data_IF_911306771741
#
_entry.id   IF_911306771741
#
_cell.length_a   1.000
_cell.length_b   1.000
_cell.length_c   1.000
_cell.angle_alpha   90.00
_cell.angle_beta   90.00
_cell.angle_gamma   90.00
#
_symmetry.space_group_name_H-M   'P 1'
#
loop_
_entity.id
_entity.type
_entity.pdbx_description
1 polymer ?
#
# COMPACT_ATOMS: atom_id res chain seq x y z
N UNK A 1 -13.36 -27.53 -33.31
CA UNK A 1 -13.72 -26.60 -32.27
C UNK A 1 -12.09 -27.41 -31.12
N UNK A 2 -11.19 -26.33 -31.20
CA UNK A 2 -9.72 -26.41 -30.86
C UNK A 2 -9.93 -25.27 -29.63
N UNK A 3 -9.73 -26.23 -28.70
CA UNK A 3 -9.39 -25.12 -27.26
C UNK A 3 -7.99 -25.64 -27.49
N UNK A 4 -7.28 -24.27 -27.88
CA UNK A 4 -5.95 -24.10 -27.23
C UNK A 4 -5.15 -24.11 -25.83
N UNK A 5 -4.22 -24.40 -25.31
CA UNK A 5 -3.63 -24.72 -23.90
C UNK A 5 -3.90 -23.37 -23.63
N UNK A 6 -4.29 -22.27 -22.60
CA UNK A 6 -4.09 -21.17 -21.77
C UNK A 6 -2.42 -20.85 -20.98
N UNK A 7 -2.26 -20.16 -21.81
CA UNK A 7 -0.90 -19.19 -21.96
C UNK A 7 -0.65 -19.35 -20.31
N UNK A 8 0.29 -19.79 -19.97
CA UNK A 8 0.90 -19.04 -18.36
C UNK A 8 1.39 -17.78 -18.51
N UNK A 9 0.70 -16.78 -17.83
CA UNK A 9 0.98 -15.58 -17.50
C UNK A 9 2.05 -15.27 -16.65
N UNK A 10 3.36 -15.42 -17.22
CA UNK A 10 4.36 -14.93 -16.14
C UNK A 10 4.38 -13.15 -16.13
N UNK A 11 4.20 -12.95 -14.20
CA UNK A 11 4.52 -11.91 -14.31
C UNK A 11 3.92 -11.77 -12.49
N UNK A 12 4.28 -12.24 -11.35
CA UNK A 12 4.74 -11.68 -10.03
C UNK A 12 6.36 -12.15 -9.80
N UNK A 13 7.06 -11.74 -10.33
CA UNK A 13 8.55 -11.55 -9.88
C UNK A 13 8.62 -11.24 -8.41
N UNK A 14 9.09 -11.56 -7.17
CA UNK A 14 8.86 -11.11 -6.07
C UNK A 14 8.22 -12.16 -4.85
N UNK A 15 7.52 -13.07 -4.99
CA UNK A 15 6.81 -14.01 -4.11
C UNK A 15 6.81 -15.39 -4.69
N UNK A 16 8.18 -16.42 -4.01
CA UNK A 16 8.50 -17.70 -4.21
C UNK A 16 7.00 -18.09 -2.88
N UNK A 17 6.21 -18.78 -4.10
CA UNK A 17 5.16 -19.59 -3.00
C UNK A 17 5.67 -20.51 -1.88
N UNK A 18 5.47 -20.17 -0.62
CA UNK A 18 5.83 -21.49 0.35
C UNK A 18 6.00 -22.87 0.05
N UNK A 19 6.69 -23.17 0.56
CA UNK A 19 6.83 -24.79 0.19
C UNK A 19 5.64 -25.43 1.50
N UNK A 20 4.72 -26.11 0.83
CA UNK A 20 2.78 -26.95 1.92
C UNK A 20 1.82 -25.98 1.24
N UNK A 21 1.99 -24.64 0.58
CA UNK A 21 0.30 -23.83 0.05
C UNK A 21 0.33 -25.00 -1.24
N UNK A 22 -1.13 -25.64 -0.47
CA UNK A 22 -2.35 -26.38 -1.43
C UNK A 22 -3.29 -25.25 -1.70
N UNK A 23 -3.70 -25.21 -2.56
CA UNK A 23 -4.29 -23.94 -3.50
C UNK A 23 -5.69 -24.46 -2.76
N UNK A 24 -6.58 -23.69 -1.87
CA UNK A 24 -8.22 -23.48 -1.82
C UNK A 24 -8.70 -24.42 -2.55
N UNK A 25 -9.13 -25.29 -1.66
CA UNK A 25 -10.20 -26.49 -2.40
C UNK A 25 -11.41 -25.53 -2.05
N UNK A 26 -12.52 -26.05 -3.22
CA UNK A 26 -13.96 -24.98 -3.38
C UNK A 26 -14.97 -25.03 -1.51
N UNK A 27 -14.44 -26.12 -1.41
CA UNK A 27 -15.27 -25.91 0.15
C UNK A 27 -15.43 -25.54 1.36
N UNK A 28 -13.88 -24.72 1.02
CA UNK A 28 -13.72 -23.87 2.46
C UNK A 28 -13.90 -22.26 2.56
N UNK A 29 -15.24 -22.36 2.57
CA UNK A 29 -16.08 -20.79 3.23
C UNK A 29 -15.48 -20.19 4.90
N UNK A 30 -14.28 -20.01 4.78
CA UNK A 30 -14.01 -19.71 5.86
C UNK A 30 -12.88 -20.50 6.88
N UNK A 31 -11.79 -20.62 6.15
CA UNK A 31 -11.01 -21.44 7.02
C UNK A 31 -10.17 -20.54 7.99
N UNK A 32 -10.11 -21.24 9.05
CA UNK A 32 -9.48 -20.67 10.41
C UNK A 32 -8.19 -21.26 10.26
N UNK A 33 -7.19 -21.01 9.77
CA UNK A 33 -5.93 -21.41 9.77
C UNK A 33 -5.05 -21.54 10.72
N UNK A 34 -5.18 -21.24 12.14
CA UNK A 34 -4.56 -21.56 13.19
C UNK A 34 -5.44 -20.94 14.50
N UNK A 35 -5.15 -21.90 15.61
CA UNK A 35 -6.05 -21.74 16.97
C UNK A 35 -4.47 -20.67 18.17
N UNK A 36 -4.83 -20.00 18.72
CA UNK A 36 -3.82 -19.28 19.68
C UNK A 36 -3.80 -17.60 20.07
N UNK A 37 -4.62 -17.54 21.25
CA UNK A 37 -4.51 -16.31 21.54
C UNK A 37 -3.97 -15.80 22.88
N UNK A 38 -4.15 -14.37 22.46
CA UNK A 38 -3.39 -13.24 23.73
C UNK A 38 -5.06 -13.31 24.79
N UNK A 39 -4.34 -12.59 26.15
CA UNK A 39 -5.43 -12.12 27.15
C UNK A 39 -5.69 -11.01 26.88
N UNK A 40 -7.48 -10.61 26.96
CA UNK A 40 -8.49 -9.97 26.63
C UNK A 40 -8.38 -8.32 27.41
N UNK A 41 -7.65 -7.87 28.07
CA UNK A 41 -7.47 -7.14 28.86
C UNK A 41 -6.56 -5.71 29.11
N UNK A 42 -5.55 -6.28 27.85
CA UNK A 42 -4.36 -5.20 27.49
C UNK A 42 -4.70 -4.80 26.55
N UNK A 43 -5.64 -5.18 25.72
CA UNK A 43 -5.67 -4.71 24.20
C UNK A 43 -6.78 -3.04 24.04
N UNK A 44 -5.89 -2.06 23.30
CA UNK A 44 -6.25 -0.90 23.06
C UNK A 44 -8.05 -0.77 22.48
N UNK A 45 -8.14 0.25 23.04
CA UNK A 45 -9.90 0.25 22.80
C UNK A 45 -10.35 0.18 21.29
N UNK A 46 -9.99 0.24 20.31
CA UNK A 46 -9.87 -0.33 19.00
C UNK A 46 -10.19 -1.35 18.97
N UNK A 47 -9.86 -2.64 19.57
CA UNK A 47 -9.43 -4.08 19.51
C UNK A 47 -10.83 -4.45 20.15
N UNK A 48 -11.25 -3.61 21.44
CA UNK A 48 -12.31 -4.10 22.06
C UNK A 48 -13.50 -4.29 21.39
N UNK A 49 -13.60 -5.19 20.57
CA UNK A 49 -15.03 -5.68 19.74
C UNK A 49 -14.87 -6.55 18.31
N UNK A 50 -13.24 -6.83 18.07
CA UNK A 50 -12.67 -7.74 17.16
C UNK A 50 -12.71 -9.08 17.96
N UNK A 51 -13.61 -10.05 17.83
CA UNK A 51 -13.44 -11.13 18.62
C UNK A 51 -12.28 -11.74 18.55
N UNK A 52 -11.53 -11.61 19.60
CA UNK A 52 -10.03 -11.68 20.21
C UNK A 52 -9.31 -12.93 20.00
N UNK A 53 -10.23 -13.93 19.03
CA UNK A 53 -9.58 -15.21 18.15
C UNK A 53 -9.63 -14.25 16.84
N UNK A 54 -10.30 -13.49 16.16
CA UNK A 54 -10.07 -12.88 14.87
C UNK A 54 -8.54 -12.31 14.91
N UNK A 55 -8.30 -11.57 16.38
CA UNK A 55 -7.36 -10.39 16.24
C UNK A 55 -5.88 -11.04 16.83
N UNK A 56 -6.10 -12.19 17.28
CA UNK A 56 -5.16 -12.75 17.47
C UNK A 56 -4.39 -13.87 16.39
N UNK A 57 -5.10 -14.25 15.34
CA UNK A 57 -5.20 -14.82 14.30
C UNK A 57 -4.94 -14.18 13.05
N UNK A 58 -5.15 -12.58 13.06
CA UNK A 58 -4.81 -11.50 12.53
C UNK A 58 -2.97 -11.32 12.92
N UNK A 59 -2.99 -11.21 14.07
CA UNK A 59 -1.24 -10.71 14.50
C UNK A 59 -0.58 -12.05 14.27
N UNK A 60 -0.87 -13.62 14.48
CA UNK A 60 -0.49 -14.65 14.14
C UNK A 60 -0.17 -15.08 13.00
N UNK A 61 -0.69 -14.74 11.80
CA UNK A 61 -0.36 -14.70 10.30
C UNK A 61 0.41 -13.77 10.91
N UNK A 62 0.59 -12.10 10.55
CA UNK A 62 1.89 -10.99 10.17
C UNK A 62 3.07 -11.98 10.74
N UNK A 63 3.10 -12.33 12.36
CA UNK A 63 4.26 -12.91 12.61
C UNK A 63 4.42 -14.36 12.24
N UNK A 64 3.80 -14.89 11.49
CA UNK A 64 4.15 -16.32 11.04
C UNK A 64 4.99 -16.02 9.59
N UNK A 65 4.23 -14.86 8.50
CA UNK A 65 5.32 -14.88 7.63
C UNK A 65 6.16 -13.70 7.96
N UNK A 66 6.17 -12.98 8.90
CA UNK A 66 7.77 -12.38 9.27
C UNK A 66 8.85 -13.19 9.81
N UNK A 67 8.26 -14.28 10.59
CA UNK A 67 9.24 -15.32 11.08
C UNK A 67 10.08 -16.45 9.80
N UNK A 68 8.92 -16.33 8.27
CA UNK A 68 9.62 -17.59 7.61
C UNK A 68 10.07 -16.54 6.39
N UNK A 69 10.29 -15.31 6.52
CA UNK A 69 10.86 -14.35 5.95
C UNK A 69 12.43 -14.95 5.53
N UNK A 70 13.19 -14.60 4.49
CA UNK A 70 14.63 -14.70 4.87
C UNK A 70 15.10 -13.53 4.70
N UNK A 71 16.81 -13.25 5.22
CA UNK A 71 17.12 -12.39 5.88
C UNK A 71 17.35 -11.36 4.68
N UNK A 72 17.28 -11.86 3.40
CA UNK A 72 17.56 -10.90 2.40
C UNK A 72 15.70 -10.38 2.17
N UNK A 73 14.49 -10.50 2.59
CA UNK A 73 12.98 -10.61 2.50
C UNK A 73 13.35 -9.59 3.19
N UNK A 74 13.63 -9.36 4.42
CA UNK A 74 13.77 -8.98 5.55
C UNK A 74 14.71 -6.82 5.64
N UNK A 75 15.72 -7.36 4.70
CA UNK A 75 16.13 -6.43 4.48
C UNK A 75 15.50 -5.74 2.90
N UNK A 76 14.70 -6.25 2.15
CA UNK A 76 14.50 -5.41 1.14
C UNK A 76 13.35 -4.40 1.60
N UNK A 77 12.35 -5.57 2.83
CA UNK A 77 11.33 -4.83 3.29
C UNK A 77 11.71 -3.54 4.31
N UNK A 78 12.86 -3.49 4.90
CA UNK A 78 13.43 -2.25 5.63
C UNK A 78 14.12 -1.14 5.12
N UNK A 79 14.44 -1.34 4.00
CA UNK A 79 15.36 -0.24 2.93
C UNK A 79 13.94 0.23 1.88
N UNK A 80 12.65 -0.57 1.88
CA UNK A 80 11.31 -0.41 1.01
C UNK A 80 11.11 1.49 1.37
N UNK A 81 11.25 1.97 2.36
CA UNK A 81 10.80 3.47 2.35
C UNK A 81 11.95 4.30 2.30
N UNK A 82 13.04 3.69 2.69
CA UNK A 82 14.58 4.72 2.53
C UNK A 82 14.50 5.05 1.43
N UNK A 83 14.23 3.47 0.04
CA UNK A 83 14.50 3.61 -1.39
C UNK A 83 13.27 4.70 -2.18
N UNK A 84 11.99 4.68 -1.01
CA UNK A 84 10.63 5.20 -1.71
C UNK A 84 11.11 7.00 -1.28
N UNK A 85 11.95 7.22 -0.14
CA UNK A 85 12.53 8.37 -0.31
C UNK A 85 13.32 9.26 -0.67
N UNK A 86 14.26 8.44 -1.36
CA UNK A 86 15.20 8.65 -2.29
C UNK A 86 15.08 8.86 -3.83
N UNK A 87 13.53 8.48 -4.19
CA UNK A 87 12.57 8.26 -5.20
C UNK A 87 11.85 9.85 -4.91
N UNK A 88 11.07 9.91 -3.92
CA UNK A 88 10.61 11.40 -3.75
C UNK A 88 11.40 12.03 -3.78
N UNK A 89 12.86 12.54 -3.20
CA UNK A 89 13.52 12.88 -3.49
C UNK A 89 14.05 13.48 -4.90
N UNK A 90 14.28 12.48 -5.88
CA UNK A 90 14.16 12.68 -7.13
C UNK A 90 13.28 13.40 -7.94
N UNK A 91 12.12 12.83 -7.70
CA UNK A 91 10.59 13.62 -7.99
C UNK A 91 10.29 14.68 -8.09
N UNK A 92 10.70 15.80 -6.41
CA UNK A 92 11.13 16.97 -6.26
C UNK A 92 11.78 18.18 -6.70
N UNK A 93 12.99 17.34 -7.26
CA UNK A 93 14.34 17.83 -8.34
C UNK A 93 14.10 18.00 -9.77
N UNK A 94 13.37 17.17 -9.95
CA UNK A 94 12.79 17.01 -11.62
C UNK A 94 11.36 17.55 -11.54
N UNK A 95 10.85 18.31 -10.72
CA UNK A 95 10.14 19.88 -10.50
C UNK A 95 10.51 20.96 -10.39
N UNK A 96 12.16 20.89 -10.00
CA UNK A 96 13.05 22.21 -10.19
C UNK A 96 12.81 22.46 -8.02
N UNK A 97 12.64 21.60 -7.76
CA UNK A 97 12.62 21.85 -6.23
C UNK A 97 14.45 21.97 -5.66
N UNK A 98 14.99 22.99 -5.47
CA UNK A 98 16.46 23.01 -4.91
C UNK A 98 16.91 22.21 -3.80
N UNK A 99 16.05 22.59 -2.76
CA UNK A 99 16.32 22.13 -1.51
C UNK A 99 15.82 20.63 -1.19
N UNK A 100 16.52 19.62 -0.75
CA UNK A 100 16.62 18.43 -0.54
C UNK A 100 15.18 17.84 -0.05
N UNK A 101 14.91 19.22 1.29
CA UNK A 101 13.76 18.52 2.34
C UNK A 101 12.11 18.71 1.42
N UNK A 102 12.65 20.16 1.13
CA UNK A 102 11.55 20.52 -0.27
C UNK A 102 11.43 19.75 -1.12
N UNK A 103 12.13 19.05 -1.69
CA UNK A 103 12.42 18.04 -3.38
C UNK A 103 11.88 16.90 -2.55
N UNK A 104 11.89 16.55 -1.35
CA UNK A 104 11.35 15.33 -0.70
C UNK A 104 10.01 15.41 -0.71
N UNK A 105 9.30 16.63 0.25
CA UNK A 105 8.27 16.90 0.41
C UNK A 105 7.22 16.94 -1.02
N UNK A 106 7.74 17.22 -1.76
CA UNK A 106 6.98 17.57 -2.87
C UNK A 106 6.65 16.37 -3.87
N UNK A 107 7.96 15.76 -4.09
CA UNK A 107 7.73 14.55 -4.67
C UNK A 107 7.30 13.22 -3.81
N UNK A 108 7.10 13.39 -2.45
CA UNK A 108 6.43 12.24 -2.01
C UNK A 108 4.59 12.78 -1.88
N UNK A 109 4.77 14.02 -1.50
CA UNK A 109 3.72 14.34 -2.28
C UNK A 109 2.81 14.13 -3.64
N UNK A 110 3.54 14.08 -4.27
CA UNK A 110 2.96 13.54 -5.84
C UNK A 110 2.79 11.74 -5.51
N UNK A 111 4.11 11.75 -5.45
CA UNK A 111 3.95 9.99 -5.32
C UNK A 111 2.63 9.41 -4.61
N UNK A 112 2.31 9.75 -3.18
CA UNK A 112 1.52 9.38 -2.58
C UNK A 112 -0.33 9.56 -3.23
N UNK A 113 -0.48 10.91 -3.62
CA UNK A 113 -1.56 11.57 -4.51
C UNK A 113 -1.67 10.56 -6.01
N UNK A 114 -0.55 9.73 -6.78
CA UNK A 114 -1.01 9.07 -7.48
C UNK A 114 -0.89 7.53 -7.00
N UNK A 115 -0.83 6.99 -5.83
CA UNK A 115 -1.04 6.11 -5.05
C UNK A 115 -1.60 4.77 -4.86
N UNK A 116 -2.90 5.39 -5.13
CA UNK A 116 -4.28 5.02 -4.84
C UNK A 116 -4.54 3.15 -6.27
N UNK A 117 -4.18 2.23 -5.91
CA UNK A 117 -4.38 0.99 -6.10
C UNK A 117 -3.69 0.71 -7.69
N UNK A 118 -2.27 1.51 -7.73
CA UNK A 118 -1.29 1.25 -8.52
C UNK A 118 -0.03 0.25 -8.51
N UNK A 119 0.35 -0.48 -8.94
CA UNK A 119 2.03 -0.86 -8.72
C UNK A 119 2.81 -0.24 -8.52
N UNK A 120 4.19 -0.52 -7.75
CA UNK A 120 5.22 0.79 -7.33
C UNK A 120 5.72 1.62 -8.89
N UNK A 121 6.15 0.55 -9.60
CA UNK A 121 7.03 1.10 -10.91
C UNK A 121 6.18 1.58 -11.67
N UNK A 122 4.62 1.51 -11.84
CA UNK A 122 3.90 2.08 -12.71
C UNK A 122 3.60 3.76 -11.77
N UNK A 123 3.65 3.58 -10.56
CA UNK A 123 3.21 4.43 -10.12
C UNK A 123 4.38 5.83 -10.21
N UNK A 124 5.61 5.00 -10.19
CA UNK A 124 6.94 5.77 -9.93
C UNK A 124 7.25 6.60 -11.66
N UNK A 125 7.02 5.30 -12.56
CA UNK A 125 6.53 6.17 -14.19
C UNK A 125 5.55 7.07 -14.44
N UNK A 126 4.85 6.93 -13.53
CA UNK A 126 3.61 8.28 -13.55
C UNK A 126 4.21 9.95 -12.31
N UNK A 127 4.52 9.68 -11.43
CA UNK A 127 5.54 10.48 -10.79
C UNK A 127 6.35 11.08 -11.71
N UNK A 128 7.03 10.72 -12.34
CA UNK A 128 8.30 11.31 -13.21
C UNK A 128 7.46 11.88 -14.37
N UNK A 129 6.66 11.92 -15.08
CA UNK A 129 6.28 12.45 -16.64
C UNK A 129 5.15 12.87 -15.36
N UNK A 130 4.81 13.16 -14.02
CA UNK A 130 4.03 14.62 -13.83
C UNK A 130 5.17 15.58 -13.37
N UNK A 131 5.76 15.01 -12.88
CA UNK A 131 7.03 15.86 -12.55
C UNK A 131 7.88 16.27 -13.67
N UNK A 132 7.93 16.22 -14.44
CA UNK A 132 8.69 16.25 -16.08
C UNK A 132 7.30 17.01 -17.29
N UNK A 133 6.38 16.73 -17.49
CA UNK A 133 5.45 17.07 -18.28
C UNK A 133 4.50 17.74 -17.80
N UNK A 134 4.06 17.44 -16.52
CA UNK A 134 2.78 18.34 -15.98
C UNK A 134 1.79 17.14 -16.05
N UNK A 135 1.74 16.02 -16.94
CA UNK A 135 0.55 14.80 -17.06
C UNK A 135 1.18 13.47 -16.75
N UNK A 136 0.65 12.22 -16.22
CA UNK A 136 0.58 11.19 -16.11
C UNK A 136 1.01 10.85 -17.59
N UNK A 137 1.44 9.05 -17.42
CA UNK A 137 1.75 8.61 -18.42
C UNK A 137 0.92 7.64 -18.86
N UNK A 138 -0.06 6.86 -18.01
CA UNK A 138 -0.99 5.95 -18.72
C UNK A 138 -2.67 7.33 -18.19
N UNK A 139 -3.71 7.31 -18.54
CA UNK A 139 -5.21 7.72 -18.01
C UNK A 139 -5.19 7.42 -16.77
N UNK A 140 -5.12 8.34 -15.73
CA UNK A 140 -5.53 8.21 -14.61
C UNK A 140 -6.27 8.91 -13.88
N UNK A 141 -6.82 8.30 -12.26
CA UNK A 141 -8.00 9.27 -11.98
C UNK A 141 -8.09 10.63 -11.95
N UNK A 142 -9.09 11.37 -12.39
CA UNK A 142 -8.83 12.87 -12.67
C UNK A 142 -8.72 13.70 -10.83
N UNK A 143 -8.81 12.99 -10.20
CA UNK A 143 -8.98 13.30 -9.02
C UNK A 143 -7.59 13.29 -8.45
N UNK A 144 -6.91 11.97 -8.49
CA UNK A 144 -5.41 12.13 -8.27
C UNK A 144 -4.21 12.35 -8.78
N UNK A 145 -4.84 13.08 -10.04
CA UNK A 145 -4.07 13.77 -11.31
C UNK A 145 -4.42 15.38 -11.02
N UNK A 146 -5.22 15.75 -10.70
CA UNK A 146 -5.34 16.83 -10.55
C UNK A 146 -4.84 17.32 -8.81
N UNK A 147 -4.49 16.27 -8.18
CA UNK A 147 -3.96 16.70 -6.78
C UNK A 147 -2.59 16.43 -6.80
N UNK A 148 -1.77 15.47 -7.86
CA UNK A 148 -0.73 15.88 -8.21
C UNK A 148 -0.20 17.34 -9.15
N UNK A 149 -0.84 17.66 -9.76
CA UNK A 149 -0.73 18.87 -10.59
C UNK A 149 -0.76 19.95 -9.56
N UNK A 150 -1.72 19.53 -8.30
CA UNK A 150 -2.21 20.86 -7.46
C UNK A 150 -0.53 20.87 -6.44
N UNK A 151 -0.01 19.78 -5.78
CA UNK A 151 1.42 20.19 -5.46
C UNK A 151 2.39 20.83 -6.27
N UNK A 152 2.28 20.41 -7.29
CA UNK A 152 3.32 20.46 -8.09
C UNK A 152 3.46 22.00 -8.71
N UNK A 153 2.43 22.91 -8.30
CA UNK A 153 2.09 24.10 -8.21
C UNK A 153 1.99 24.86 -7.56
N UNK A 154 2.36 24.11 -6.16
CA UNK A 154 3.17 24.45 -4.74
C UNK A 154 1.95 24.56 -3.49
N UNK A 155 0.77 23.64 -3.71
CA UNK A 155 0.06 23.23 -2.49
C UNK A 155 0.51 22.42 -1.96
N UNK A 156 0.41 22.53 -0.66
CA UNK A 156 1.00 21.89 0.59
C UNK A 156 0.59 20.48 0.74
N UNK A 157 1.60 19.55 0.30
CA UNK A 157 1.22 18.08 0.14
C UNK A 157 0.28 17.69 1.59
N UNK A 158 0.73 17.88 2.61
CA UNK A 158 0.14 17.23 3.89
C UNK A 158 -1.58 17.67 3.47
N UNK A 159 -1.74 19.08 3.26
CA UNK A 159 -3.55 19.68 2.91
C UNK A 159 -3.94 18.41 1.58
N UNK A 160 -3.54 18.43 0.92
CA UNK A 160 -3.52 18.02 -0.75
C UNK A 160 -3.74 16.57 -0.72
N UNK A 161 -2.74 15.69 0.17
CA UNK A 161 -3.02 14.78 0.14
C UNK A 161 -4.04 13.62 1.77
N UNK A 162 -4.47 14.85 2.22
CA UNK A 162 -5.22 14.56 3.86
C UNK A 162 -6.98 14.55 2.95
N UNK A 163 -6.73 15.41 1.91
CA UNK A 163 -7.85 16.10 1.42
C UNK A 163 -8.57 14.55 0.59
N UNK A 164 -9.41 13.90 0.98
CA UNK A 164 -9.74 12.12 0.50
C UNK A 164 -10.53 12.83 -1.27
N UNK A 165 -10.39 14.06 -1.40
CA UNK A 165 -11.29 14.41 -2.68
C UNK A 165 -12.20 15.47 -2.31
N UNK A 166 -13.67 15.34 -2.52
CA UNK A 166 -14.92 16.12 -2.10
C UNK A 166 -15.13 16.04 -0.77
N UNK A 167 -15.04 15.26 -0.15
CA UNK A 167 -15.17 14.79 1.49
C UNK A 167 -14.32 15.84 2.78
N UNK A 168 -13.27 16.24 2.43
CA UNK A 168 -12.65 17.07 3.75
C UNK A 168 -11.30 16.41 3.70
N UNK A 169 -10.62 16.77 4.68
CA UNK A 169 -9.70 15.88 5.64
C UNK A 169 -10.19 14.47 5.96
N UNK A 170 -9.16 13.70 5.66
CA UNK A 170 -9.58 12.25 6.36
C UNK A 170 -8.48 11.55 7.15
N UNK A 171 -8.29 11.79 8.13
CA UNK A 171 -6.90 10.99 8.78
C UNK A 171 -6.94 9.68 8.79
N UNK A 172 -8.11 8.65 8.31
CA UNK A 172 -7.96 7.68 8.19
C UNK A 172 -7.27 7.36 6.06
N UNK A 173 -7.11 8.06 5.76
CA UNK A 173 -6.09 8.34 4.46
C UNK A 173 -4.94 7.83 4.26
N UNK A 174 -5.50 6.45 3.50
CA UNK A 174 -3.70 5.97 3.53
C UNK A 174 -2.51 6.51 2.89
N UNK A 175 -3.28 7.57 1.63
CA UNK A 175 -2.46 7.77 0.92
C UNK A 175 -1.38 8.82 1.77
N UNK A 176 -2.22 9.14 3.03
CA UNK A 176 -1.52 10.45 3.65
C UNK A 176 -0.28 9.57 4.70
N UNK A 177 -0.52 8.63 5.27
CA UNK A 177 0.56 7.83 5.51
C UNK A 177 1.15 7.47 4.99
N UNK A 178 0.84 7.05 4.08
CA UNK A 178 2.35 6.62 2.40
C UNK A 178 3.14 8.00 2.56
N UNK A 179 2.82 9.03 2.43
CA UNK A 179 2.96 10.06 2.36
C UNK A 179 4.19 10.46 3.07
N UNK A 180 3.06 10.37 4.28
CA UNK A 180 4.53 10.56 5.98
C UNK A 180 5.48 9.76 6.05
N UNK A 181 4.82 8.46 5.32
CA UNK A 181 6.40 7.78 5.65
C UNK A 181 7.46 7.56 4.67
N UNK A 182 6.81 7.87 3.50
CA UNK A 182 7.33 8.49 2.08
C UNK A 182 8.59 9.63 2.42
N UNK A 183 7.90 10.63 3.65
CA UNK A 183 8.92 12.14 3.73
C UNK A 183 9.97 11.97 4.82
N UNK A 184 9.40 11.15 5.51
CA UNK A 184 10.60 10.62 6.60
C UNK A 184 9.89 8.92 7.39
N UNK A 185 10.73 8.21 6.66
CA UNK A 185 10.91 6.91 7.14
C UNK A 185 11.25 6.43 8.52
N UNK A 186 11.78 7.44 9.04
CA UNK A 186 12.54 7.17 10.84
C UNK A 186 11.37 7.40 11.69
N UNK A 187 10.24 8.20 11.26
CA UNK A 187 9.15 8.84 12.52
C UNK A 187 8.46 7.24 12.81
N UNK A 188 8.20 6.67 13.71
CA UNK A 188 7.57 5.74 13.89
C UNK A 188 6.51 6.01 14.23
N UNK A 189 5.58 6.88 14.02
CA UNK A 189 3.80 7.52 14.31
C UNK A 189 2.99 7.12 13.14
N UNK A 190 3.48 7.01 12.01
CA UNK A 190 3.14 6.64 10.99
C UNK A 190 3.00 5.29 10.07
N UNK A 191 1.99 4.40 9.93
CA UNK A 191 1.71 3.53 9.87
C UNK A 191 0.94 3.13 8.37
N UNK A 192 1.24 2.90 7.10
CA UNK A 192 0.54 2.18 5.74
C UNK A 192 0.23 1.20 6.13
N UNK A 193 -1.32 0.60 6.20
CA UNK A 193 -1.64 -0.71 6.00
C UNK A 193 -2.35 -0.62 4.38
N UNK A 194 -1.45 -1.37 3.65
CA UNK A 194 -1.99 -1.30 2.18
C UNK A 194 -2.39 -2.81 2.09
N UNK A 195 -3.31 -2.86 1.06
CA UNK A 195 -3.49 -4.67 0.47
C UNK A 195 -3.05 -5.69 0.86
N UNK A 196 -1.42 -5.72 1.00
CA UNK A 196 -0.56 -6.65 1.00
C UNK A 196 -0.32 -7.41 2.27
N UNK A 197 -0.39 -6.11 3.45
CA UNK A 197 -0.61 -6.21 4.79
C UNK A 197 -1.85 -6.55 5.29
N UNK A 198 -2.92 -6.41 4.58
CA UNK A 198 -4.10 -6.66 4.92
C UNK A 198 -4.40 -8.24 4.52
N UNK A 199 -3.83 -8.58 3.66
CA UNK A 199 -3.58 -9.89 3.13
C UNK A 199 -3.09 -11.06 3.71
N UNK A 200 -1.96 -10.34 4.36
CA UNK A 200 -1.06 -10.89 5.38
C UNK A 200 -1.83 -11.21 6.59
N UNK A 201 -2.34 -10.18 7.24
CA UNK A 201 -3.52 -10.58 7.99
C UNK A 201 -4.41 -11.24 7.93
N UNK A 202 -5.36 -10.90 6.67
CA UNK A 202 -6.54 -11.80 6.95
C UNK A 202 -6.08 -13.67 5.92
N UNK A 203 -4.43 -13.64 5.99
CA UNK A 203 -4.25 -14.79 5.18
C UNK A 203 -5.17 -15.48 3.98
N UNK A 204 -5.52 -14.39 3.46
CA UNK A 204 -5.85 -14.34 1.92
C UNK A 204 -5.55 -13.41 0.97
N UNK A 205 -4.95 -13.74 -0.34
CA UNK A 205 -5.13 -12.95 -1.84
C UNK A 205 -6.08 -12.69 -1.74
N UNK A 206 -6.43 -10.98 -2.05
CA UNK A 206 -7.94 -10.59 -2.51
C UNK A 206 -7.62 -9.90 -3.92
N UNK A 207 -8.02 -10.49 -5.32
CA UNK A 207 -7.74 -10.17 -6.37
C UNK A 207 -7.94 -8.77 -6.46
N UNK A 208 -7.36 -8.01 -7.57
CA UNK A 208 -7.99 -6.38 -7.99
C UNK A 208 -9.71 -6.79 -8.53
N UNK A 209 -10.11 -7.26 -8.64
CA UNK A 209 -11.51 -7.85 -9.60
C UNK A 209 -12.42 -7.85 -8.18
N UNK A 210 -11.97 -8.72 -7.08
CA UNK A 210 -13.18 -8.43 -6.36
C UNK A 210 -12.94 -7.62 -5.07
N UNK A 211 -12.40 -6.73 -5.77
CA UNK A 211 -11.99 -5.24 -4.30
C UNK A 211 -12.73 -4.01 -4.78
N UNK A 212 -13.33 -4.15 -6.65
CA UNK A 212 -14.08 -2.91 -6.59
C UNK A 212 -15.97 -2.64 -6.84
N UNK A 213 -16.45 -1.94 -6.02
CA UNK A 213 -17.36 -1.51 -6.37
C UNK A 213 -18.81 -2.16 -5.70
N UNK A 214 -18.33 -3.54 -4.58
CA UNK A 214 -19.58 -3.82 -3.66
C UNK A 214 -19.12 -3.86 -2.50
N UNK A 215 -18.31 -3.34 -1.96
CA UNK A 215 -17.58 -3.30 -0.31
C UNK A 215 -18.54 -2.94 0.59
N UNK A 216 -19.90 -2.80 0.38
CA UNK A 216 -21.25 -1.89 1.24
C UNK A 216 -21.66 -3.09 1.92
N UNK A 217 -21.27 -4.07 2.34
CA UNK A 217 -21.40 -5.34 3.08
C UNK A 217 -20.31 -5.84 4.13
N UNK A 218 -19.13 -5.79 4.14
CA UNK A 218 -18.16 -6.74 4.43
C UNK A 218 -16.95 -5.80 5.41
N UNK A 219 -17.36 -4.53 6.32
CA UNK A 219 -17.53 -3.85 7.67
C UNK A 219 -18.09 -4.05 8.37
#
# INVERSE_FOLDING_TARGET
>A
MDKSPLRVVRGVEGLVRPPGWHGATEDNKYGVLFYGGWPRDSAPSAVRGLATRQFNTMVTNVETILGQSTAQEVRAGREWYPSGQDHSRRMGKLAGHRIDSDATDVGAGVIAALSPSVEWDLNLINAHSMATTGRTFEPYGKVQTDKASDILRGANPEDTVITGGSEGPNPRNKSYHFYRNLKDPSDPAWVTVDRHAHDAATGSVITGGERGLSAIGRY
#
